data_IF_058450465634
#
_entry.id   IF_058450465634
#
_cell.length_a   1.000
_cell.length_b   1.000
_cell.length_c   1.000
_cell.angle_alpha   90.00
_cell.angle_beta   90.00
_cell.angle_gamma   90.00
#
_symmetry.space_group_name_H-M   'P 1'
#
loop_
_entity.id
_entity.type
_entity.pdbx_description
1 polymer ?
#
# COMPACT_ATOMS: atom_id res chain seq x y z
N UNK A 1 -21.88 -9.89 -15.03
CA UNK A 1 -22.92 -9.65 -14.68
C UNK A 1 -23.38 -9.50 -13.03
N UNK A 2 -23.94 -8.74 -12.45
CA UNK A 2 -24.61 -8.46 -11.19
C UNK A 2 -25.56 -8.98 -10.55
N UNK A 3 -26.08 -9.54 -9.87
CA UNK A 3 -27.11 -10.01 -9.57
C UNK A 3 -27.52 -9.56 -8.05
N UNK A 4 -28.66 -9.06 -7.55
CA UNK A 4 -29.46 -8.44 -6.46
C UNK A 4 -30.78 -9.14 -6.11
N UNK A 5 -30.81 -9.72 -4.96
CA UNK A 5 -32.07 -10.91 -4.93
C UNK A 5 -32.59 -11.25 -5.87
N UNK A 6 -31.63 -12.34 -6.79
CA UNK A 6 -31.83 -12.69 -8.03
C UNK A 6 -32.20 -12.56 -9.10
N UNK A 7 -32.28 -11.20 -9.55
CA UNK A 7 -32.66 -10.33 -10.42
C UNK A 7 -31.08 -9.21 -10.72
N UNK A 8 -30.50 -9.47 -12.09
CA UNK A 8 -29.77 -9.10 -12.74
C UNK A 8 -29.95 -7.09 -12.64
N UNK A 9 -28.74 -6.49 -12.05
CA UNK A 9 -28.85 -5.25 -12.05
C UNK A 9 -27.51 -4.57 -12.42
N UNK A 10 -27.76 -3.27 -13.50
CA UNK A 10 -26.11 -3.40 -14.02
C UNK A 10 -25.94 -1.80 -12.72
N UNK A 11 -24.80 -1.87 -12.68
CA UNK A 11 -23.98 -1.15 -11.47
C UNK A 11 -23.77 -0.25 -12.00
N UNK A 12 -23.38 1.21 -11.67
CA UNK A 12 -22.72 2.20 -11.89
C UNK A 12 -21.19 1.82 -11.96
N UNK A 13 -20.50 3.02 -12.47
CA UNK A 13 -18.78 2.78 -12.90
C UNK A 13 -17.67 2.21 -11.62
N UNK A 14 -18.15 3.46 -11.03
CA UNK A 14 -17.44 3.55 -9.62
C UNK A 14 -18.47 2.48 -8.43
N UNK A 15 -19.32 2.24 -8.44
CA UNK A 15 -19.99 0.77 -7.38
C UNK A 15 -19.60 -0.24 -8.41
N UNK A 16 -19.52 -0.50 -9.17
CA UNK A 16 -19.10 -1.83 -10.05
C UNK A 16 -17.53 -2.01 -9.82
N UNK A 17 -16.52 -0.99 -9.65
CA UNK A 17 -15.06 -1.54 -9.30
C UNK A 17 -15.18 -1.74 -8.53
N UNK A 18 -15.27 -1.10 -6.90
CA UNK A 18 -15.53 -1.55 -5.72
C UNK A 18 -16.48 -3.33 -5.79
N UNK A 19 -17.44 -3.66 -6.19
CA UNK A 19 -17.69 -4.63 -6.36
C UNK A 19 -16.77 -5.92 -7.06
N UNK A 20 -15.72 -5.31 -8.25
CA UNK A 20 -15.20 -6.30 -8.59
C UNK A 20 -14.10 -6.79 -7.55
N UNK A 21 -13.66 -6.10 -6.64
CA UNK A 21 -12.51 -6.47 -5.45
C UNK A 21 -13.05 -7.01 -4.84
N UNK A 22 -14.50 -6.74 -3.97
CA UNK A 22 -14.86 -8.38 -3.47
C UNK A 22 -15.04 -9.49 -4.65
N UNK A 23 -15.60 -9.68 -5.52
CA UNK A 23 -15.26 -10.33 -6.09
C UNK A 23 -14.53 -11.33 -6.32
N UNK A 24 -13.20 -10.74 -6.59
CA UNK A 24 -11.97 -11.46 -6.64
C UNK A 24 -11.02 -12.19 -5.55
N UNK A 25 -12.32 -11.75 -4.60
CA UNK A 25 -11.38 -12.54 -3.28
C UNK A 25 -12.40 -13.43 -3.31
N UNK A 26 -13.64 -13.52 -3.91
CA UNK A 26 -14.80 -14.46 -2.98
C UNK A 26 -14.38 -15.50 -2.48
N UNK A 27 -13.79 -16.76 -3.16
CA UNK A 27 -12.75 -18.18 -2.74
C UNK A 27 -11.99 -17.88 -1.34
N UNK A 28 -11.66 -16.02 -0.81
CA UNK A 28 -10.40 -15.89 -0.20
C UNK A 28 -11.40 -15.80 1.62
N UNK A 29 -10.41 -16.63 2.38
CA UNK A 29 -10.40 -16.80 3.73
C UNK A 29 -11.35 -14.93 4.10
N UNK A 30 -10.45 -13.90 3.35
CA UNK A 30 -11.54 -12.56 4.30
C UNK A 30 -12.79 -12.78 4.16
N UNK A 31 -13.33 -13.20 2.99
CA UNK A 31 -14.27 -12.85 3.05
C UNK A 31 -15.87 -13.76 4.02
N UNK A 32 -15.42 -14.46 4.84
CA UNK A 32 -15.79 -15.75 5.67
C UNK A 32 -15.86 -14.12 6.92
N UNK A 33 -15.20 -13.65 7.12
CA UNK A 33 -15.05 -12.87 8.17
C UNK A 33 -15.68 -11.91 8.16
N UNK A 34 -17.01 -11.92 9.20
CA UNK A 34 -17.94 -10.49 9.69
C UNK A 34 -17.36 -9.13 9.67
N UNK A 35 -15.88 -8.87 10.16
CA UNK A 35 -15.59 -7.67 10.41
C UNK A 35 -15.34 -7.16 8.71
N UNK A 36 -14.33 -7.92 8.11
CA UNK A 36 -14.42 -7.97 6.97
C UNK A 36 -15.86 -7.44 5.66
N UNK A 37 -16.57 -8.22 6.18
CA UNK A 37 -18.08 -8.15 5.17
C UNK A 37 -18.38 -6.73 5.05
N UNK A 38 -18.77 -6.52 6.69
CA UNK A 38 -19.48 -5.30 7.44
C UNK A 38 -18.20 -4.11 6.65
N UNK A 39 -16.85 -4.12 6.88
CA UNK A 39 -16.39 -2.93 6.15
C UNK A 39 -16.70 -2.76 5.00
N UNK A 40 -16.42 -3.90 4.34
CA UNK A 40 -16.81 -3.79 2.95
C UNK A 40 -17.68 -3.16 2.22
N UNK A 41 -19.24 -3.65 3.15
CA UNK A 41 -20.38 -3.53 2.64
C UNK A 41 -20.63 -1.64 3.01
N UNK A 42 -20.35 -1.59 4.18
CA UNK A 42 -20.11 -0.39 4.53
C UNK A 42 -19.60 1.12 3.73
N UNK A 43 -18.44 0.35 2.98
CA UNK A 43 -17.90 1.80 2.26
C UNK A 43 -17.86 1.52 1.07
N UNK A 44 -18.95 0.48 0.33
CA UNK A 44 -19.14 -0.09 -0.91
C UNK A 44 -20.79 1.01 -0.98
N UNK A 45 -21.18 0.75 0.50
CA UNK A 45 -22.55 1.48 -0.26
C UNK A 45 -22.37 3.74 -0.25
N UNK A 46 -21.10 4.03 0.25
CA UNK A 46 -20.79 5.02 -0.17
C UNK A 46 -20.53 5.43 -1.52
N UNK A 47 -19.78 4.72 -1.88
CA UNK A 47 -19.50 4.59 -3.66
C UNK A 47 -20.74 4.65 -4.75
N UNK A 48 -22.02 4.00 -3.74
CA UNK A 48 -23.32 3.89 -4.57
C UNK A 48 -24.37 5.16 -5.05
N UNK A 49 -24.64 5.20 -6.17
CA UNK A 49 -25.92 6.27 -6.60
C UNK A 49 -26.99 5.91 -5.43
N UNK A 50 -27.85 6.97 -5.07
CA UNK A 50 -28.70 7.17 -4.19
C UNK A 50 -29.69 5.91 -4.65
N UNK A 51 -30.06 5.65 -5.84
CA UNK A 51 -31.03 4.64 -6.55
C UNK A 51 -30.52 3.16 -6.43
N UNK A 52 -28.96 2.82 -6.31
CA UNK A 52 -28.31 1.59 -5.95
C UNK A 52 -28.55 1.15 -4.54
N UNK A 53 -27.94 2.27 -3.71
CA UNK A 53 -27.70 2.71 -2.46
C UNK A 53 -29.31 1.99 -1.70
N UNK A 54 -30.82 2.42 -2.23
CA UNK A 54 -31.80 2.19 -2.41
C UNK A 54 -32.13 0.84 -2.43
N UNK A 55 -31.81 -0.12 -2.98
CA UNK A 55 -31.87 -1.39 -3.49
C UNK A 55 -31.19 -2.05 -2.91
N UNK A 56 -29.84 -1.80 -2.75
CA UNK A 56 -28.66 -2.92 -2.32
C UNK A 56 -28.56 -1.87 -0.56
N UNK A 57 -29.55 -3.05 0.02
CA UNK A 57 -29.55 -3.16 2.02
C UNK A 57 -28.70 -4.27 2.24
N UNK A 58 -28.65 -5.36 1.77
CA UNK A 58 -28.40 -6.33 2.27
C UNK A 58 -27.24 -7.25 1.10
N UNK A 59 -26.25 -7.20 1.95
CA UNK A 59 -24.54 -8.31 1.14
C UNK A 59 -25.03 -9.32 1.24
N UNK A 60 -26.01 -10.34 1.84
CA UNK A 60 -25.99 -11.57 1.57
C UNK A 60 -26.88 -11.62 0.50
N UNK A 61 -27.95 -10.67 -0.33
CA UNK A 61 -28.75 -11.22 -1.36
C UNK A 61 -27.96 -10.64 -2.52
N UNK A 62 -26.30 -10.37 -2.55
CA UNK A 62 -25.34 -9.45 -3.69
C UNK A 62 -24.93 -10.94 -4.17
N UNK A 63 -25.39 -11.56 -5.51
CA UNK A 63 -24.23 -12.78 -5.77
C UNK A 63 -23.21 -12.12 -6.85
N UNK A 64 -22.11 -12.43 -6.50
CA UNK A 64 -20.73 -11.97 -6.98
C UNK A 64 -20.21 -13.07 -8.25
N UNK A 65 -20.88 -13.78 -7.91
CA UNK A 65 -20.55 -15.29 -8.77
C UNK A 65 -19.84 -15.05 -9.85
N UNK A 66 -20.59 -14.44 -11.10
CA UNK A 66 -20.28 -13.92 -12.80
C UNK A 66 -19.04 -13.68 -12.91
N UNK A 67 -19.00 -12.77 -11.69
CA UNK A 67 -17.93 -11.43 -11.55
C UNK A 67 -17.03 -11.80 -11.17
N UNK A 68 -16.91 -12.86 -10.48
CA UNK A 68 -15.65 -13.75 -10.12
C UNK A 68 -15.24 -14.77 -11.11
N UNK A 69 -16.26 -15.69 -11.69
CA UNK A 69 -16.24 -16.61 -12.85
C UNK A 69 -15.11 -16.08 -13.53
N UNK A 70 -15.78 -14.57 -14.52
CA UNK A 70 -14.72 -13.70 -14.94
C UNK A 70 -13.48 -13.31 -14.97
N UNK A 71 -13.16 -12.89 -13.57
CA UNK A 71 -11.51 -12.95 -12.77
C UNK A 71 -10.95 -13.75 -12.99
N UNK A 72 -11.94 -15.37 -12.47
CA UNK A 72 -10.61 -16.35 -12.54
C UNK A 72 -10.10 -17.08 -13.97
N UNK A 73 -11.28 -16.81 -15.13
CA UNK A 73 -10.77 -16.93 -16.78
C UNK A 73 -10.09 -16.26 -16.81
N UNK A 74 -10.09 -14.85 -16.48
CA UNK A 74 -8.81 -13.91 -17.08
C UNK A 74 -7.84 -14.13 -16.49
N UNK A 75 -7.36 -14.76 -15.29
CA UNK A 75 -6.59 -15.07 -14.54
C UNK A 75 -5.74 -16.60 -15.45
N UNK A 76 -6.78 -17.28 -15.84
CA UNK A 76 -6.50 -18.16 -17.05
C UNK A 76 -5.99 -18.14 -18.10
N UNK A 77 -6.41 -16.86 -18.72
CA UNK A 77 -5.89 -16.44 -19.57
C UNK A 77 -5.00 -15.83 -20.05
N UNK A 78 -4.68 -15.04 -19.01
CA UNK A 78 -3.02 -14.53 -18.38
C UNK A 78 -2.17 -15.11 -18.01
N UNK A 79 -2.12 -16.85 -18.23
CA UNK A 79 -1.22 -17.97 -17.54
C UNK A 79 -1.02 -18.27 -19.11
N UNK A 80 -2.14 -18.67 -20.12
CA UNK A 80 -2.17 -19.36 -21.27
C UNK A 80 -1.31 -18.31 -22.37
N UNK A 81 -1.42 -16.80 -21.86
CA UNK A 81 -0.76 -16.06 -23.08
C UNK A 81 0.67 -16.69 -23.57
N UNK A 82 0.64 -16.80 -25.12
CA UNK A 82 1.45 -17.10 -25.35
C UNK A 82 3.12 -16.45 -24.90
N UNK A 83 4.53 -16.82 -25.53
CA UNK A 83 5.56 -16.25 -24.84
C UNK A 83 5.74 -14.77 -25.79
N UNK A 84 4.88 -14.83 -27.17
CA UNK A 84 5.34 -13.00 -27.77
C UNK A 84 4.22 -12.40 -26.91
N UNK A 85 3.15 -12.61 -26.38
CA UNK A 85 2.29 -12.03 -25.58
C UNK A 85 3.24 -11.21 -24.57
N UNK A 86 3.82 -12.51 -23.77
CA UNK A 86 4.12 -11.68 -22.64
C UNK A 86 5.44 -11.40 -22.78
N UNK A 87 6.43 -11.17 -23.84
CA UNK A 87 7.27 -10.53 -24.13
C UNK A 87 6.86 -9.19 -24.21
N UNK A 88 5.64 -9.05 -25.21
CA UNK A 88 5.32 -7.41 -25.64
C UNK A 88 5.04 -6.60 -24.36
N UNK A 89 4.61 -7.34 -23.10
CA UNK A 89 4.12 -6.65 -22.02
C UNK A 89 5.84 -6.46 -21.03
N UNK A 90 6.57 -7.67 -21.36
CA UNK A 90 7.70 -7.60 -20.81
C UNK A 90 8.17 -5.73 -20.91
N UNK A 91 8.31 -5.93 -22.58
CA UNK A 91 8.86 -4.87 -23.04
C UNK A 91 8.23 -3.55 -22.83
N UNK A 92 6.66 -3.73 -22.54
CA UNK A 92 6.33 -2.09 -22.38
C UNK A 92 6.87 -2.08 -20.68
N UNK A 93 6.55 -3.41 -19.81
CA UNK A 93 6.90 -2.43 -18.61
C UNK A 93 8.20 -1.68 -18.38
N UNK A 94 9.17 -2.37 -19.38
CA UNK A 94 10.71 -2.04 -19.11
C UNK A 94 10.80 -0.91 -19.59
N UNK A 95 10.05 -0.33 -20.97
CA UNK A 95 9.76 1.21 -21.12
C UNK A 95 9.65 1.91 -19.83
N UNK A 96 8.36 1.92 -19.35
CA UNK A 96 7.86 2.32 -18.03
C UNK A 96 8.90 2.58 -17.39
N UNK A 97 10.10 1.70 -16.81
CA UNK A 97 10.81 0.85 -15.87
C UNK A 97 11.94 2.25 -16.57
N UNK A 98 12.27 2.36 -17.69
CA UNK A 98 13.18 3.39 -18.24
C UNK A 98 12.88 4.70 -17.94
N UNK A 99 11.56 5.16 -18.15
CA UNK A 99 11.21 6.82 -18.00
C UNK A 99 10.97 6.70 -16.43
N UNK A 100 9.96 5.95 -15.76
CA UNK A 100 10.01 6.16 -14.40
C UNK A 100 10.92 5.70 -13.20
N UNK A 101 11.56 4.67 -13.79
CA UNK A 101 12.15 3.84 -12.71
C UNK A 101 13.28 4.02 -12.28
N UNK A 102 14.11 5.61 -12.23
CA UNK A 102 14.90 6.34 -12.03
C UNK A 102 15.29 7.66 -11.92
N UNK A 103 15.54 7.88 -11.18
CA UNK A 103 15.95 9.55 -10.41
C UNK A 103 17.47 10.04 -10.73
N UNK A 104 17.95 11.36 -10.87
CA UNK A 104 18.95 12.05 -10.55
C UNK A 104 19.23 12.21 -8.64
N UNK A 105 19.95 11.99 -8.15
CA UNK A 105 20.54 12.44 -7.02
C UNK A 105 21.58 12.40 -6.72
N UNK A 106 22.34 13.85 -6.32
CA UNK A 106 23.72 14.60 -6.46
C UNK A 106 24.34 14.12 -7.65
N UNK A 107 23.98 13.91 -8.92
CA UNK A 107 24.81 13.71 -10.03
C UNK A 107 24.46 12.25 -10.07
N UNK A 108 24.18 11.07 -9.59
CA UNK A 108 23.92 9.79 -9.98
C UNK A 108 22.75 9.38 -10.11
N UNK A 109 22.58 8.81 -11.26
CA UNK A 109 21.28 7.88 -11.68
C UNK A 109 21.56 6.94 -10.62
N UNK A 110 19.94 6.84 -9.69
CA UNK A 110 19.33 6.01 -8.71
C UNK A 110 18.42 5.61 -9.19
N UNK A 111 18.18 4.10 -8.73
CA UNK A 111 16.87 3.54 -9.10
C UNK A 111 15.96 3.42 -7.72
N UNK A 112 14.17 3.74 -8.43
CA UNK A 112 13.51 3.95 -7.84
C UNK A 112 12.93 2.69 -7.19
N UNK A 113 12.91 2.50 -5.94
CA UNK A 113 12.00 1.17 -5.02
C UNK A 113 10.58 1.00 -5.74
N UNK A 114 9.64 1.92 -5.38
CA UNK A 114 8.53 1.80 -5.28
C UNK A 114 7.44 3.21 -6.23
N UNK A 115 7.73 3.40 -7.42
CA UNK A 115 7.14 4.31 -8.15
C UNK A 115 5.57 4.02 -8.62
N UNK A 116 5.22 3.18 -8.91
CA UNK A 116 4.36 2.30 -9.05
C UNK A 116 2.76 2.59 -7.92
N UNK A 117 2.45 4.34 -8.05
CA UNK A 117 1.01 3.54 -7.11
C UNK A 117 0.65 2.64 -6.47
N UNK A 118 -0.10 2.30 -5.34
CA UNK A 118 -0.56 1.60 -5.15
C UNK A 118 -2.05 1.51 -5.29
N UNK A 119 -2.77 0.36 -6.38
CA UNK A 119 -3.71 0.55 -6.83
C UNK A 119 -4.98 0.82 -5.66
N UNK A 120 -6.40 1.24 -6.06
CA UNK A 120 -7.67 0.63 -5.09
C UNK A 120 -7.76 -0.20 -4.66
N UNK A 121 -8.59 -1.14 -4.08
CA UNK A 121 -8.88 -2.42 -3.38
C UNK A 121 -9.13 -2.34 -2.10
N UNK A 122 -9.10 -3.59 -1.25
CA UNK A 122 -9.88 -3.68 -0.26
C UNK A 122 -8.87 -3.86 0.57
N UNK A 123 -8.69 -3.02 1.96
CA UNK A 123 -7.64 -3.17 3.07
C UNK A 123 -7.59 -4.65 3.57
N UNK A 124 -7.11 -5.05 3.22
CA UNK A 124 -6.56 -6.62 3.58
C UNK A 124 -5.33 -6.87 4.86
N UNK A 125 -5.97 -6.58 6.48
CA UNK A 125 -5.24 -5.74 7.66
C UNK A 125 -4.88 -7.46 7.95
N UNK A 126 -3.37 -7.83 8.93
CA UNK A 126 -3.03 -8.87 9.35
C UNK A 126 -3.74 -8.90 10.25
N UNK A 127 -3.93 -10.36 10.96
CA UNK A 127 -5.07 -10.98 12.32
C UNK A 127 -6.33 -10.66 12.29
N UNK A 128 -6.69 -10.09 13.10
CA UNK A 128 -8.17 -9.42 13.82
C UNK A 128 -8.25 -7.96 13.42
N UNK A 129 -7.72 -7.70 12.59
CA UNK A 129 -7.42 -6.13 12.11
C UNK A 129 -8.57 -5.32 12.02
N UNK A 130 -9.28 -4.47 12.76
CA UNK A 130 -10.63 -4.16 13.17
C UNK A 130 -11.26 -3.55 11.67
N UNK A 131 -10.12 -2.70 10.86
CA UNK A 131 -10.59 -2.38 9.63
C UNK A 131 -10.74 -2.86 8.20
N UNK A 132 -10.07 -4.51 8.29
CA UNK A 132 -10.15 -5.31 7.10
C UNK A 132 -10.97 -5.02 6.47
N UNK A 133 -11.22 -5.14 5.05
CA UNK A 133 -12.53 -4.94 3.86
C UNK A 133 -12.67 -3.86 3.55
N UNK A 134 -12.22 -2.45 4.49
CA UNK A 134 -12.66 -1.07 3.88
C UNK A 134 -12.04 -0.75 2.72
N UNK A 135 -12.49 0.41 1.87
CA UNK A 135 -11.74 0.19 1.00
C UNK A 135 -11.09 1.42 0.74
N UNK A 136 -9.41 0.84 0.33
CA UNK A 136 -8.62 1.99 -0.12
C UNK A 136 -8.60 2.47 -1.40
N UNK A 137 -8.92 3.77 -1.56
CA UNK A 137 -9.28 4.39 -2.22
C UNK A 137 -7.87 4.88 -3.61
N UNK A 138 -9.12 5.05 -4.41
CA UNK A 138 -7.55 5.48 -5.87
C UNK A 138 -6.62 7.11 -4.94
N UNK A 139 -5.61 7.19 -5.50
CA UNK A 139 -4.62 8.21 -5.24
C UNK A 139 -4.71 8.93 -6.55
N UNK A 140 -5.21 10.29 -6.14
CA UNK A 140 -5.48 11.29 -7.51
C UNK A 140 -3.82 12.27 -7.23
N UNK A 141 -3.30 12.55 -8.55
CA UNK A 141 -2.43 14.03 -8.52
C UNK A 141 -2.44 14.91 -7.23
N UNK A 142 -3.91 15.17 -6.78
CA UNK A 142 -3.99 16.52 -5.96
C UNK A 142 -3.49 14.96 -4.31
N UNK A 143 -3.64 14.26 -4.59
CA UNK A 143 -3.22 14.00 -2.97
C UNK A 143 -1.88 13.57 -2.94
N UNK A 144 -1.05 13.89 -4.07
CA UNK A 144 0.31 13.44 -4.08
C UNK A 144 0.97 14.69 -3.92
N UNK A 145 1.92 14.79 -2.94
CA UNK A 145 2.95 15.81 -2.50
C UNK A 145 4.21 14.91 -3.60
N UNK A 146 4.82 16.31 -4.25
CA UNK A 146 6.43 15.90 -5.02
C UNK A 146 7.34 16.82 -3.78
N UNK A 147 8.81 15.86 -3.73
CA UNK A 147 9.79 16.16 -3.50
C UNK A 147 11.06 16.30 -4.24
N UNK A 148 11.80 17.24 -4.76
CA UNK A 148 12.94 17.64 -5.63
C UNK A 148 13.72 18.79 -5.40
N UNK A 149 14.69 18.84 -5.76
CA UNK A 149 15.82 19.94 -6.10
C UNK A 149 15.16 21.32 -6.58
N UNK A 150 15.04 22.58 -6.13
CA UNK A 150 14.70 23.58 -6.70
C UNK A 150 15.05 23.72 -8.03
N UNK A 151 16.18 23.37 -8.20
CA UNK A 151 17.15 23.87 -9.53
C UNK A 151 16.67 22.30 -10.66
N UNK A 152 15.81 21.38 -9.85
CA UNK A 152 15.41 20.40 -10.56
C UNK A 152 14.57 20.42 -11.97
N UNK A 153 13.86 19.68 -12.84
CA UNK A 153 12.99 19.55 -13.46
C UNK A 153 11.94 19.08 -12.74
N UNK A 154 10.80 19.91 -12.55
CA UNK A 154 10.09 19.48 -11.52
C UNK A 154 8.85 18.54 -12.46
N UNK A 155 8.56 17.43 -11.78
CA UNK A 155 7.77 16.42 -13.04
C UNK A 155 6.53 16.99 -13.15
N UNK A 156 5.93 16.97 -14.00
CA UNK A 156 4.29 17.21 -14.58
C UNK A 156 3.21 16.50 -14.21
N UNK A 157 2.09 17.08 -13.11
CA UNK A 157 0.88 16.33 -13.17
C UNK A 157 0.59 15.97 -14.77
N UNK A 158 -0.64 14.76 -14.29
CA UNK A 158 -1.46 14.29 -15.74
C UNK A 158 -1.82 15.60 -16.34
N UNK A 159 -2.28 15.43 -17.58
CA UNK A 159 -2.89 16.41 -18.14
C UNK A 159 -4.70 17.06 -17.73
N UNK A 160 -4.63 17.80 -17.30
CA UNK A 160 -6.03 18.41 -16.67
C UNK A 160 -5.91 17.92 -14.74
N UNK A 161 -5.00 17.58 -14.07
CA UNK A 161 -4.51 17.29 -12.93
C UNK A 161 -3.36 18.44 -12.40
N UNK A 162 -3.28 18.68 -11.16
CA UNK A 162 -2.55 19.30 -10.19
C UNK A 162 -1.73 18.30 -9.02
N UNK A 163 -0.56 18.54 -9.22
CA UNK A 163 0.03 18.01 -7.71
C UNK A 163 -0.54 18.74 -6.24
N UNK A 164 -0.89 17.82 -5.65
CA UNK A 164 -1.14 18.20 -4.38
C UNK A 164 -0.45 19.49 -3.77
N UNK A 165 1.39 19.20 -3.80
CA UNK A 165 2.09 20.18 -3.44
C UNK A 165 3.35 19.55 -4.10
N UNK A 166 4.51 20.68 -4.27
CA UNK A 166 5.71 20.43 -4.85
C UNK A 166 6.74 21.22 -3.39
N UNK A 167 7.89 20.50 -2.82
CA UNK A 167 8.45 20.60 -1.85
C UNK A 167 9.42 20.20 -2.38
N UNK A 168 11.14 21.35 -1.63
CA UNK A 168 12.01 21.19 -1.37
C UNK A 168 12.87 20.69 -0.48
N UNK A 169 12.31 19.92 0.19
CA UNK A 169 12.91 19.42 1.49
C UNK A 169 14.55 18.51 1.35
N UNK A 170 15.80 18.69 1.10
CA UNK A 170 16.85 17.96 1.73
C UNK A 170 17.10 17.44 2.98
N UNK A 171 16.45 17.40 4.10
CA UNK A 171 16.35 16.82 5.23
C UNK A 171 15.85 15.26 4.72
N UNK A 172 15.16 14.94 3.97
CA UNK A 172 14.29 14.01 3.97
C UNK A 172 14.54 12.79 2.60
N UNK A 173 14.27 11.21 2.33
CA UNK A 173 14.90 11.18 1.83
C UNK A 173 13.85 9.96 0.90
N UNK A 174 12.35 10.66 0.22
CA UNK A 174 11.33 10.58 0.30
C UNK A 174 11.32 11.18 -0.97
N UNK A 175 10.50 10.93 -2.52
CA UNK A 175 10.52 11.59 -4.32
C UNK A 175 9.11 12.29 -3.82
N UNK A 176 8.17 11.00 -3.74
CA UNK A 176 7.04 11.59 -3.30
C UNK A 176 6.14 10.67 -2.22
N UNK A 177 5.38 11.37 -2.02
CA UNK A 177 4.50 10.86 -0.59
C UNK A 177 2.85 11.51 -0.74
N UNK A 178 2.07 10.53 -0.10
CA UNK A 178 0.29 10.91 -0.17
C UNK A 178 0.15 10.45 0.95
N UNK A 179 -1.42 10.70 1.88
CA UNK A 179 -1.80 10.08 3.04
C UNK A 179 -2.67 8.90 2.56
N UNK A 180 -2.85 8.00 2.70
CA UNK A 180 -3.26 6.54 3.03
C UNK A 180 -4.90 6.84 3.79
N UNK A 181 -6.06 6.25 2.78
CA UNK A 181 -7.32 6.72 3.91
C UNK A 181 -7.76 5.59 4.76
N UNK A 182 -6.94 4.86 4.82
CA UNK A 182 -7.68 3.80 5.72
C UNK A 182 -7.15 3.81 7.41
N UNK A 183 -5.60 4.30 7.92
CA UNK A 183 -4.71 4.83 8.60
C UNK A 183 -5.07 6.39 9.18
N UNK A 184 -5.18 6.94 7.81
CA UNK A 184 -3.92 8.27 8.06
C UNK A 184 -3.22 8.39 7.61
N UNK A 185 -2.40 7.28 7.58
CA UNK A 185 -0.41 6.88 7.47
C UNK A 185 -0.10 7.73 6.03
N UNK A 186 1.25 8.13 6.41
CA UNK A 186 2.01 8.61 4.67
C UNK A 186 2.74 7.58 4.40
N UNK A 187 2.05 7.65 3.06
CA UNK A 187 3.01 6.80 2.12
C UNK A 187 4.17 7.42 1.06
N UNK A 188 5.24 6.99 1.00
CA UNK A 188 6.44 7.38 0.18
C UNK A 188 6.71 6.76 -1.37
N UNK A 189 7.29 7.59 -2.28
CA UNK A 189 8.17 6.31 -2.78
C UNK A 189 9.62 7.08 -2.78
N UNK A 190 10.12 6.02 -2.23
CA UNK A 190 11.68 6.21 -1.88
C UNK A 190 12.50 5.56 -3.21
N UNK A 191 14.37 5.51 -2.85
CA UNK A 191 15.21 4.89 -3.90
C UNK A 191 14.98 3.30 -3.48
N UNK A 192 15.65 2.52 -4.35
CA UNK A 192 15.52 0.88 -4.19
C UNK A 192 16.87 0.89 -3.37
N UNK A 193 16.90 -0.39 -2.71
CA UNK A 193 17.77 -0.30 -1.68
C UNK A 193 19.36 -0.86 -1.88
N UNK A 194 19.50 -1.21 -3.53
CA UNK A 194 20.92 -0.73 -3.94
C UNK A 194 21.12 0.40 -4.24
N UNK A 195 20.77 1.72 -3.82
CA UNK A 195 21.16 3.30 -3.57
C UNK A 195 22.11 3.45 -2.83
N UNK A 196 22.81 4.47 -3.25
CA UNK A 196 23.95 5.11 -2.11
C UNK A 196 23.31 5.54 -0.57
N UNK A 197 22.07 5.90 -0.71
CA UNK A 197 21.80 6.75 0.42
C UNK A 197 20.81 5.55 1.38
N UNK A 198 20.77 4.29 1.03
CA UNK A 198 19.69 2.90 1.35
C UNK A 198 21.11 2.28 2.07
N UNK A 199 22.13 2.26 0.86
CA UNK A 199 23.05 1.38 1.21
C UNK A 199 23.52 1.80 2.87
N UNK A 200 24.36 2.93 2.68
CA UNK A 200 25.12 3.82 3.83
C UNK A 200 23.77 3.96 5.34
N UNK A 201 22.77 4.23 4.85
CA UNK A 201 22.12 3.75 6.41
C UNK A 201 21.99 2.21 6.85
N UNK A 202 21.50 1.67 5.95
CA UNK A 202 22.02 0.28 6.36
C UNK A 202 23.38 -0.04 6.99
N UNK A 203 24.76 0.16 6.37
CA UNK A 203 26.24 -0.11 6.83
C UNK A 203 26.30 0.67 8.37
N UNK A 204 25.80 1.77 8.50
CA UNK A 204 25.44 2.57 9.90
C UNK A 204 24.47 1.28 10.47
N UNK A 205 23.63 1.05 10.37
CA UNK A 205 22.77 0.24 11.00
C UNK A 205 23.62 -1.04 11.82
N UNK A 206 24.23 -1.68 11.03
CA UNK A 206 25.19 -2.95 11.07
C UNK A 206 26.45 -2.07 12.22
N UNK A 207 27.15 -1.01 11.78
CA UNK A 207 27.96 -0.31 12.82
C UNK A 207 27.14 -0.13 14.06
N UNK A 208 26.43 0.48 14.19
CA UNK A 208 25.63 0.51 15.45
C UNK A 208 25.43 -0.60 16.08
N UNK A 209 25.23 -2.09 15.48
CA UNK A 209 25.38 -3.45 16.02
C UNK A 209 26.17 -3.90 16.69
N UNK A 210 27.30 -3.33 15.76
CA UNK A 210 28.69 -3.36 16.26
C UNK A 210 29.47 -2.91 17.68
N UNK A 211 29.12 -1.39 17.32
CA UNK A 211 29.70 -0.71 18.64
C UNK A 211 28.25 -1.17 19.65
N UNK A 212 26.95 -1.61 19.78
CA UNK A 212 26.74 -2.33 20.80
C UNK A 212 27.20 -3.58 21.52
N UNK A 213 27.62 -4.30 20.34
CA UNK A 213 28.53 -5.85 20.90
C UNK A 213 29.46 -5.47 21.92
N UNK A 214 30.58 -4.31 21.30
CA UNK A 214 31.57 -4.00 22.12
C UNK A 214 30.89 -3.71 23.77
N UNK A 215 30.18 -3.27 23.99
CA UNK A 215 29.24 -2.90 25.52
C UNK A 215 28.40 -3.54 25.86
N UNK A 216 28.30 -4.55 25.51
CA UNK A 216 26.90 -5.38 25.30
C UNK A 216 27.03 -5.94 27.06
N UNK A 217 28.43 -6.71 27.28
CA UNK A 217 28.62 -7.26 28.78
C UNK A 217 28.52 -6.45 30.21
N UNK A 218 28.64 -4.87 29.55
CA UNK A 218 28.07 -3.63 30.60
C UNK A 218 27.02 -3.81 31.27
N UNK A 219 25.98 -3.68 29.54
CA UNK A 219 24.57 -2.83 29.61
C UNK A 219 24.27 -4.19 30.14
N UNK A 220 24.41 -5.75 30.21
CA UNK A 220 24.01 -6.98 30.70
C UNK A 220 24.15 -6.55 32.42
N UNK A 221 25.73 -6.42 32.70
CA UNK A 221 25.51 -5.87 34.08
C UNK A 221 24.51 -5.28 35.23
N UNK A 222 24.63 -4.18 34.22
CA UNK A 222 23.68 -2.67 34.59
C UNK A 222 22.11 -3.46 35.13
N UNK A 223 21.77 -3.82 33.58
CA UNK A 223 19.83 -4.45 33.70
C UNK A 223 19.86 -5.27 34.71
N UNK A 224 21.11 -6.65 35.04
CA UNK A 224 20.71 -7.38 36.21
C UNK A 224 21.23 -6.72 37.69
N UNK A 225 21.50 -5.69 37.95
CA UNK A 225 21.46 -5.12 39.19
C UNK A 225 20.44 -3.88 39.50
N UNK A 226 19.68 -3.90 38.51
CA UNK A 226 18.62 -2.83 38.22
C UNK A 226 17.49 -4.00 38.21
N UNK A 227 17.77 -5.23 38.57
CA UNK A 227 16.44 -6.07 38.91
C UNK A 227 15.92 -6.11 40.40
N UNK A 228 17.10 -5.15 41.07
CA UNK A 228 17.13 -5.50 42.43
C UNK A 228 16.94 -3.73 42.79
N UNK A 229 16.60 -2.51 42.56
CA UNK A 229 16.04 -1.40 42.28
C UNK A 229 14.96 -1.39 43.29
N UNK A 230 15.15 0.19 44.08
CA UNK A 230 13.90 -0.03 44.80
C UNK A 230 12.57 0.70 44.10
N UNK A 231 12.93 0.94 42.67
CA UNK A 231 12.29 1.74 41.89
C UNK A 231 11.35 1.03 41.27
N UNK A 232 10.20 1.02 40.86
CA UNK A 232 9.33 -0.40 40.00
C UNK A 232 9.46 0.18 38.41
N UNK A 233 9.62 1.14 38.27
CA UNK A 233 10.31 1.83 36.90
C UNK A 233 11.34 1.19 36.39
N UNK A 234 12.33 0.78 36.88
CA UNK A 234 13.47 0.73 37.12
C UNK A 234 13.96 -0.71 36.70
N UNK A 235 12.97 -1.61 37.23
CA UNK A 235 12.85 -2.93 37.48
C UNK A 235 12.04 -3.05 35.97
N UNK A 236 10.69 -2.60 35.65
CA UNK A 236 10.46 -2.88 34.38
C UNK A 236 11.13 -3.08 33.41
N UNK A 237 11.72 -1.44 33.16
CA UNK A 237 12.31 -1.05 32.15
C UNK A 237 14.22 -2.62 31.92
N UNK A 238 14.66 -3.05 33.26
CA UNK A 238 15.71 -3.70 32.85
C UNK A 238 15.21 -5.04 33.00
N UNK A 239 13.34 -5.58 32.81
CA UNK A 239 13.30 -6.89 32.80
C UNK A 239 12.95 -6.76 31.06
N UNK A 240 12.19 -5.51 30.23
CA UNK A 240 11.95 -5.41 29.28
C UNK A 240 13.12 -5.71 28.28
N UNK A 241 14.33 -5.07 29.03
CA UNK A 241 15.72 -5.29 28.33
C UNK A 241 16.35 -6.29 28.33
N UNK A 242 16.12 -7.34 29.22
CA UNK A 242 16.35 -8.76 28.95
C UNK A 242 15.83 -9.57 28.26
#
# INVERSE_FOLDING_TARGET
KFYYNGKEMKLSEETEEVATFYARMLDHEYTTKAAFNNNFFHDWREVMTESERAKITDLFKCNFKEMHAYFVQKSEERKAMTKEEKLKIKEKNEEIQKEYGFCSIDGHKEKIGNFKIEPPGLFRGRGEHPKMGKLKKRVLPEDVLINCSKDSNIPKPPTGHKWKEVRHDSNVTWLASWTENIQGQVKYVMLNPSSKLKGEKDWQKYETARKLAQSIDKIRAEYRDDWRSKEMRIRQRAVALY
#
